data_IF_930116305732
#
_entry.id   IF_930116305732
#
_cell.length_a   1.000
_cell.length_b   1.000
_cell.length_c   1.000
_cell.angle_alpha   90.00
_cell.angle_beta   90.00
_cell.angle_gamma   90.00
#
_symmetry.space_group_name_H-M   'P 1'
#
loop_
_entity.id
_entity.type
_entity.pdbx_description
1 polymer ?
#
# COMPACT_ATOMS: atom_id res chain seq x y z
N UNK A 1 -26.95 -73.31 25.90
CA UNK A 1 -26.64 -71.70 25.08
C UNK A 1 -27.36 -71.15 26.12
N UNK A 2 -26.68 -70.39 26.48
CA UNK A 2 -27.08 -68.83 27.67
C UNK A 2 -27.66 -67.60 26.73
N UNK A 3 -28.85 -66.81 27.12
CA UNK A 3 -28.81 -65.54 27.20
C UNK A 3 -30.36 -65.60 28.45
N UNK A 4 -29.53 -64.64 29.36
CA UNK A 4 -30.31 -64.06 30.56
C UNK A 4 -30.82 -62.37 29.88
N UNK A 5 -32.30 -62.55 30.48
CA UNK A 5 -32.65 -60.98 30.49
C UNK A 5 -32.67 -60.15 31.36
N UNK A 6 -31.61 -59.39 32.06
CA UNK A 6 -31.81 -58.17 32.46
C UNK A 6 -32.99 -57.66 32.46
N UNK A 7 -33.70 -56.98 34.03
CA UNK A 7 -34.61 -56.29 33.69
C UNK A 7 -34.14 -54.36 33.88
N UNK A 8 -34.55 -53.52 32.83
CA UNK A 8 -34.62 -52.37 32.93
C UNK A 8 -35.40 -51.42 33.90
N UNK A 9 -34.55 -50.94 34.94
CA UNK A 9 -34.93 -49.89 35.89
C UNK A 9 -34.14 -48.88 36.09
N UNK A 10 -34.85 -48.01 35.43
CA UNK A 10 -34.40 -46.21 35.41
C UNK A 10 -34.84 -45.35 34.92
N UNK A 11 -35.98 -44.62 35.26
CA UNK A 11 -36.58 -43.06 34.43
C UNK A 11 -37.64 -42.37 35.65
N UNK A 12 -36.86 -41.78 36.55
CA UNK A 12 -37.75 -41.32 37.40
C UNK A 12 -37.21 -40.72 38.56
N UNK A 13 -36.17 -40.55 39.03
CA UNK A 13 -35.60 -40.42 40.36
C UNK A 13 -34.04 -39.20 39.57
N UNK A 14 -33.63 -38.85 38.83
CA UNK A 14 -32.91 -37.52 38.29
C UNK A 14 -33.07 -36.57 38.33
N UNK A 15 -34.21 -36.29 38.16
CA UNK A 15 -34.60 -34.81 37.86
C UNK A 15 -34.89 -34.05 38.94
N UNK A 16 -35.52 -34.33 40.14
CA UNK A 16 -35.47 -33.75 41.17
C UNK A 16 -34.08 -33.27 41.83
N UNK A 17 -32.77 -33.96 41.83
CA UNK A 17 -31.67 -33.32 42.50
C UNK A 17 -30.71 -32.49 41.36
N UNK A 18 -31.07 -32.54 40.40
CA UNK A 18 -30.67 -30.87 39.31
C UNK A 18 -30.83 -29.79 39.50
N UNK A 19 -32.38 -29.98 40.02
CA UNK A 19 -32.76 -28.26 40.44
C UNK A 19 -32.55 -27.70 41.61
N UNK A 20 -32.33 -28.53 42.10
CA UNK A 20 -31.73 -27.98 43.82
C UNK A 20 -30.58 -27.16 43.76
N UNK A 21 -29.24 -28.05 42.72
CA UNK A 21 -28.39 -26.74 42.61
C UNK A 21 -27.64 -26.22 42.14
N UNK A 22 -28.59 -25.66 41.08
CA UNK A 22 -28.63 -24.40 40.25
C UNK A 22 -28.70 -23.28 41.26
N UNK A 23 -29.86 -23.24 42.00
CA UNK A 23 -30.65 -22.20 42.96
C UNK A 23 -29.74 -21.74 44.12
N UNK A 24 -29.05 -22.84 44.42
CA UNK A 24 -28.17 -22.73 45.82
C UNK A 24 -26.76 -21.55 45.55
N UNK A 25 -26.48 -21.87 44.06
CA UNK A 25 -25.23 -21.26 43.63
C UNK A 25 -25.35 -19.87 43.22
N UNK A 26 -26.98 -19.64 43.15
CA UNK A 26 -26.96 -17.59 43.26
C UNK A 26 -26.76 -17.02 43.97
N UNK A 27 -27.46 -17.45 45.23
CA UNK A 27 -27.38 -17.03 47.09
C UNK A 27 -26.28 -16.99 47.39
N UNK A 28 -24.68 -17.68 46.96
CA UNK A 28 -23.68 -17.19 47.46
C UNK A 28 -22.48 -16.77 46.35
N UNK A 29 -22.57 -16.33 45.54
CA UNK A 29 -22.16 -15.59 44.30
C UNK A 29 -21.75 -14.03 44.25
N UNK A 30 -22.86 -13.71 45.23
CA UNK A 30 -22.49 -11.80 45.15
C UNK A 30 -21.66 -11.54 45.56
N UNK A 31 -20.23 -11.76 45.59
CA UNK A 31 -18.97 -10.65 45.93
C UNK A 31 -18.08 -11.27 44.98
N UNK A 32 -18.33 -10.87 43.70
CA UNK A 32 -16.91 -10.93 42.85
C UNK A 32 -16.97 -9.51 42.24
N UNK A 33 -17.46 -8.38 42.77
CA UNK A 33 -16.76 -6.95 42.35
C UNK A 33 -15.33 -6.75 43.37
N UNK A 34 -14.53 -6.17 42.64
CA UNK A 34 -12.84 -5.77 43.31
C UNK A 34 -12.30 -7.20 43.57
N UNK A 35 -11.97 -7.91 42.08
CA UNK A 35 -10.16 -8.94 42.40
C UNK A 35 -9.50 -7.90 41.22
N UNK A 36 -8.83 -6.94 41.15
CA UNK A 36 -7.58 -6.39 40.69
C UNK A 36 -7.08 -7.94 41.06
N UNK A 37 -6.75 -8.17 39.60
CA UNK A 37 -5.57 -9.08 39.22
C UNK A 37 -3.98 -8.57 38.80
N UNK A 38 -3.77 -7.70 39.44
CA UNK A 38 -2.35 -7.63 39.66
C UNK A 38 -1.24 -8.39 39.08
N UNK A 39 -1.12 -8.44 37.73
CA UNK A 39 -0.77 -9.36 37.22
C UNK A 39 -0.78 -9.42 36.11
N UNK A 40 -0.25 -9.15 34.64
CA UNK A 40 -0.35 -9.48 33.08
C UNK A 40 -1.04 -8.64 32.53
N UNK A 41 -1.05 -7.35 32.44
CA UNK A 41 -1.59 -6.31 31.85
C UNK A 41 -0.92 -5.71 31.50
N UNK A 42 -0.26 -6.45 30.05
CA UNK A 42 0.59 -5.65 29.15
C UNK A 42 -0.06 -4.35 28.72
N UNK A 43 0.98 -3.38 29.40
CA UNK A 43 0.88 -2.06 28.81
C UNK A 43 0.82 -2.43 27.27
N UNK A 44 0.09 -1.93 26.30
CA UNK A 44 0.51 -2.10 24.93
C UNK A 44 1.25 -0.78 24.56
N UNK A 45 2.68 -1.74 24.30
CA UNK A 45 3.75 -0.72 23.80
C UNK A 45 3.44 0.48 23.57
N UNK A 46 4.37 1.49 24.27
CA UNK A 46 4.52 2.39 24.29
C UNK A 46 4.90 2.70 22.42
N UNK A 47 3.90 3.14 21.49
CA UNK A 47 4.56 3.24 20.31
C UNK A 47 5.70 4.37 20.61
N UNK A 48 6.68 3.52 20.44
CA UNK A 48 8.34 4.16 19.99
C UNK A 48 7.84 5.46 18.63
N UNK A 49 8.00 6.51 18.89
CA UNK A 49 7.90 6.99 17.89
C UNK A 49 8.97 6.88 16.77
N UNK A 50 9.23 5.98 15.78
CA UNK A 50 10.35 5.87 14.98
C UNK A 50 11.09 6.97 14.40
N UNK A 51 12.03 7.49 15.19
CA UNK A 51 12.55 8.73 14.72
C UNK A 51 13.92 8.43 13.86
N UNK A 52 13.69 7.33 12.95
CA UNK A 52 13.88 7.26 11.49
C UNK A 52 13.47 7.98 10.80
N UNK A 53 14.02 9.00 9.79
CA UNK A 53 13.29 10.00 8.96
C UNK A 53 12.42 9.69 7.73
N UNK A 54 12.55 7.95 8.00
CA UNK A 54 12.12 7.74 6.56
C UNK A 54 10.12 7.70 6.99
N UNK A 55 10.03 8.11 5.44
CA UNK A 55 8.62 8.29 5.50
C UNK A 55 7.85 7.34 5.22
N UNK A 56 6.72 7.19 5.96
CA UNK A 56 5.97 6.11 6.00
C UNK A 56 5.29 5.97 4.31
N UNK A 57 5.70 4.47 4.18
CA UNK A 57 4.81 4.61 2.17
C UNK A 57 3.36 5.08 2.72
N UNK A 58 2.14 4.68 3.55
CA UNK A 58 1.36 4.92 4.09
C UNK A 58 0.72 6.34 4.35
N UNK A 59 2.02 7.55 4.23
CA UNK A 59 1.72 8.34 4.27
C UNK A 59 2.04 9.49 3.10
N UNK A 60 2.93 8.88 2.39
CA UNK A 60 3.57 9.31 1.24
C UNK A 60 2.71 10.13 0.10
N UNK A 61 1.47 9.37 -0.09
CA UNK A 61 0.26 9.72 -1.07
C UNK A 61 -0.21 11.49 -0.66
N UNK A 62 -0.02 11.85 0.67
CA UNK A 62 -0.31 13.21 0.87
C UNK A 62 0.70 14.10 0.24
N UNK A 63 1.55 13.99 0.94
CA UNK A 63 2.77 15.18 0.08
C UNK A 63 2.83 15.20 -1.28
N UNK A 64 2.67 14.04 -1.97
CA UNK A 64 2.01 13.67 -3.70
C UNK A 64 0.80 14.73 -3.71
N UNK A 65 -0.36 14.71 -2.96
CA UNK A 65 -1.05 15.65 -3.77
C UNK A 65 -1.24 17.39 -3.47
N UNK A 66 -0.14 17.21 -1.93
CA UNK A 66 0.23 18.75 -1.81
C UNK A 66 0.99 19.70 -2.91
N UNK A 67 2.12 18.69 -3.47
CA UNK A 67 2.86 18.91 -4.94
C UNK A 67 1.84 18.64 -6.07
N UNK A 68 1.15 18.24 -5.84
CA UNK A 68 0.33 17.69 -7.53
C UNK A 68 -0.80 17.77 -7.14
N UNK A 69 -1.72 19.19 -6.82
CA UNK A 69 -2.95 19.18 -6.45
C UNK A 69 -4.34 19.16 -7.95
N UNK A 70 -3.84 19.08 -8.91
CA UNK A 70 -4.39 18.95 -9.93
C UNK A 70 -4.93 16.99 -10.04
N UNK A 71 -4.08 16.35 -9.62
CA UNK A 71 -4.05 14.86 -9.62
C UNK A 71 -5.81 14.38 -9.23
N UNK A 72 -6.21 13.68 -9.71
CA UNK A 72 -7.65 12.69 -9.78
C UNK A 72 -7.38 12.31 -8.15
N UNK A 73 -8.19 12.46 -7.47
CA UNK A 73 -8.08 11.37 -5.82
C UNK A 73 -8.59 10.12 -6.27
N UNK A 74 -8.83 9.93 -6.58
CA UNK A 74 -10.06 8.26 -6.97
C UNK A 74 -10.20 8.25 -5.61
N UNK A 75 -10.95 8.63 -4.92
CA UNK A 75 -11.23 7.72 -3.46
C UNK A 75 -12.80 7.57 -2.78
N UNK A 76 -13.80 7.73 -4.06
CA UNK A 76 -14.95 7.37 -3.86
C UNK A 76 -15.50 6.35 -3.48
N UNK A 77 -14.29 4.94 -3.23
CA UNK A 77 -14.90 3.86 -2.97
C UNK A 77 -14.77 3.76 -1.40
N UNK A 78 -15.81 2.42 -1.08
CA UNK A 78 -16.96 2.09 -0.21
C UNK A 78 -15.89 1.01 0.45
N UNK A 79 -15.29 1.02 1.79
CA UNK A 79 -14.93 0.69 2.79
C UNK A 79 -15.90 -0.92 2.85
N UNK A 80 -15.27 -2.23 2.91
CA UNK A 80 -15.95 -3.06 2.69
C UNK A 80 -16.21 -3.66 4.54
N UNK A 81 -15.13 -2.76 5.45
CA UNK A 81 -15.17 -3.05 6.84
C UNK A 81 -16.42 -2.11 7.29
N UNK A 82 -16.10 -0.98 7.15
CA UNK A 82 -16.79 0.12 7.45
C UNK A 82 -18.02 0.58 7.00
N UNK A 83 -18.49 -0.21 5.66
CA UNK A 83 -19.19 0.66 5.15
C UNK A 83 -19.56 2.28 4.58
N UNK A 84 -18.32 2.73 4.73
CA UNK A 84 -17.98 4.56 4.68
C UNK A 84 -17.43 4.53 3.25
N UNK A 85 -16.94 5.80 2.97
CA UNK A 85 -16.62 6.51 2.18
C UNK A 85 -14.87 5.49 2.90
N UNK A 86 -13.97 4.86 1.58
CA UNK A 86 -12.36 4.88 2.08
C UNK A 86 -11.71 6.17 1.63
N UNK A 87 -11.46 7.52 2.50
CA UNK A 87 -10.91 8.83 2.19
C UNK A 87 -9.44 8.31 1.92
N UNK A 88 -8.71 8.07 2.39
CA UNK A 88 -7.19 7.65 2.34
C UNK A 88 -6.90 6.68 1.24
N UNK A 89 -8.00 5.83 0.69
CA UNK A 89 -7.58 4.95 -0.85
C UNK A 89 -7.94 5.67 -2.13
N UNK A 90 -6.85 6.53 -1.91
CA UNK A 90 -6.54 7.11 -3.10
C UNK A 90 -6.05 6.63 -4.28
N UNK A 91 -6.05 6.90 -5.62
CA UNK A 91 -5.56 6.92 -6.29
C UNK A 91 -3.60 6.49 -6.30
N UNK A 92 -3.13 7.69 -5.38
CA UNK A 92 -1.84 7.60 -5.84
C UNK A 92 -1.57 6.82 -4.18
N UNK A 93 -2.43 6.56 -3.37
CA UNK A 93 -2.02 5.66 -1.62
C UNK A 93 -2.07 3.78 -2.88
N UNK A 94 -2.94 3.23 -3.83
CA UNK A 94 -2.78 2.26 -4.30
C UNK A 94 -1.70 2.03 -5.54
N UNK A 95 -1.20 3.24 -6.17
CA UNK A 95 -0.30 3.12 -7.18
C UNK A 95 1.16 2.98 -6.42
N UNK A 96 1.47 3.54 -4.92
CA UNK A 96 2.31 3.46 -4.26
C UNK A 96 2.24 1.80 -3.91
N UNK A 97 1.28 1.08 -3.50
CA UNK A 97 1.08 -0.07 -2.61
C UNK A 97 1.18 -1.22 -4.07
N UNK A 98 0.79 -0.92 -4.72
CA UNK A 98 1.06 -1.48 -5.94
C UNK A 98 2.39 -1.70 -6.54
N UNK A 99 3.24 -0.42 -6.44
CA UNK A 99 4.77 -0.74 -6.79
C UNK A 99 5.34 -1.37 -5.78
N UNK A 100 4.80 -0.87 -4.85
CA UNK A 100 5.77 -1.34 -3.70
C UNK A 100 5.50 -3.10 -3.27
N UNK A 101 4.57 -3.16 -3.20
CA UNK A 101 3.97 -4.56 -2.40
C UNK A 101 3.61 -5.86 -3.57
N UNK A 102 2.99 -4.81 -4.72
CA UNK A 102 2.53 -6.20 -6.00
C UNK A 102 3.61 -6.30 -6.75
N UNK A 103 4.28 -5.32 -7.76
CA UNK A 103 5.31 -5.60 -7.31
C UNK A 103 6.95 -5.76 -7.18
N UNK A 104 7.24 -5.07 -5.74
CA UNK A 104 8.26 -5.41 -5.37
C UNK A 104 9.08 -4.46 -5.52
N UNK A 105 9.18 -3.27 -6.70
CA UNK A 105 10.23 -2.51 -7.20
C UNK A 105 10.79 -1.54 -6.19
N UNK A 106 11.79 -1.28 -6.44
CA UNK A 106 12.33 0.07 -5.47
C UNK A 106 11.94 0.93 -5.85
N UNK A 107 11.99 2.01 -4.69
CA UNK A 107 11.06 3.13 -4.95
C UNK A 107 12.41 4.20 -5.36
N UNK A 108 13.59 3.84 -4.89
CA UNK A 108 14.23 5.10 -4.98
C UNK A 108 14.61 5.47 -6.60
N UNK A 109 14.18 4.36 -7.65
CA UNK A 109 14.59 4.64 -8.69
C UNK A 109 13.48 5.29 -9.67
N UNK A 110 14.43 6.14 -10.53
CA UNK A 110 13.17 6.68 -11.50
C UNK A 110 12.19 5.98 -12.96
N UNK A 111 13.38 4.80 -13.23
CA UNK A 111 13.00 3.84 -14.26
C UNK A 111 11.60 3.01 -13.18
N UNK A 112 11.93 2.56 -12.17
CA UNK A 112 10.89 1.67 -11.57
C UNK A 112 9.68 2.50 -11.58
N UNK A 113 9.91 3.53 -11.25
CA UNK A 113 8.52 4.71 -11.27
C UNK A 113 7.72 4.08 -12.87
N UNK A 114 8.78 4.32 -13.57
CA UNK A 114 8.42 4.46 -14.75
C UNK A 114 7.25 3.15 -15.79
N UNK A 115 8.37 2.34 -15.04
CA UNK A 115 7.53 0.70 -15.63
C UNK A 115 6.85 0.76 -15.27
N UNK A 116 6.39 1.05 -13.38
CA UNK A 116 5.14 1.21 -12.74
C UNK A 116 3.44 1.89 -13.22
N UNK A 117 4.21 3.03 -14.12
CA UNK A 117 2.96 4.03 -15.07
C UNK A 117 2.79 3.13 -16.16
N UNK A 118 3.77 2.33 -16.64
CA UNK A 118 3.53 1.72 -18.35
C UNK A 118 2.78 0.45 -18.01
N UNK A 119 2.70 0.01 -16.67
CA UNK A 119 1.73 -1.10 -16.50
C UNK A 119 0.24 -0.34 -16.33
N UNK A 120 0.25 0.69 -15.72
CA UNK A 120 -1.06 1.47 -15.39
C UNK A 120 -1.81 1.55 -16.99
N UNK A 121 -0.29 1.97 -17.73
CA UNK A 121 -0.68 2.40 -19.20
C UNK A 121 -1.27 1.08 -20.32
N UNK A 122 -0.95 0.02 -19.76
CA UNK A 122 -1.59 -1.87 -20.39
C UNK A 122 -0.07 -1.52 -21.31
N UNK A 123 1.10 -1.03 -21.71
CA UNK A 123 2.01 -1.17 -22.29
C UNK A 123 3.66 -2.37 -21.78
N UNK A 124 3.47 -2.30 -20.51
CA UNK A 124 4.47 -3.12 -19.78
C UNK A 124 4.14 -4.73 -19.54
N UNK A 125 3.47 -4.39 -18.31
CA UNK A 125 2.71 -5.88 -17.55
C UNK A 125 1.32 -5.94 -17.57
N UNK A 126 0.42 -7.03 -17.67
CA UNK A 126 -0.86 -6.78 -16.65
C UNK A 126 -1.15 -6.96 -16.05
N UNK A 127 -1.78 -5.61 -15.48
CA UNK A 127 -2.58 -6.24 -14.10
C UNK A 127 -4.02 -6.41 -13.79
N UNK A 128 -3.29 -7.63 -12.85
CA UNK A 128 -4.56 -8.38 -12.25
C UNK A 128 -5.21 -8.08 -11.16
N UNK A 129 -6.73 -7.63 -11.82
CA UNK A 129 -7.74 -7.42 -10.68
C UNK A 129 -7.60 -8.35 -9.16
N UNK A 130 -7.41 -9.53 -9.34
CA UNK A 130 -7.13 -10.15 -7.73
C UNK A 130 -6.27 -9.94 -7.04
N UNK A 131 -4.86 -9.09 -7.19
CA UNK A 131 -4.14 -8.29 -6.56
C UNK A 131 -3.99 -7.21 -6.74
N UNK A 132 -5.01 -6.73 -7.19
CA UNK A 132 -4.56 -4.97 -7.11
C UNK A 132 -4.85 -4.37 -6.24
N UNK A 133 -4.15 -3.38 -5.46
CA UNK A 133 -4.82 -2.48 -3.98
C UNK A 133 -6.29 -2.28 -3.73
N UNK A 134 -6.64 -2.80 -2.77
CA UNK A 134 -8.28 -2.39 -2.53
C UNK A 134 -8.75 -3.64 -2.96
N UNK A 135 -8.58 -4.53 -3.76
CA UNK A 135 -9.28 -5.64 -3.67
C UNK A 135 -10.11 -6.44 -2.82
N UNK A 136 -9.39 -6.26 -1.28
CA UNK A 136 -10.04 -6.94 -0.15
C UNK A 136 -10.72 -5.84 0.99
N UNK A 137 -10.09 -4.64 0.42
CA UNK A 137 -10.74 -3.29 1.27
C UNK A 137 -11.75 -2.75 0.86
N UNK A 138 -12.19 -2.58 0.02
CA UNK A 138 -13.42 -2.15 -1.08
C UNK A 138 -14.12 -3.30 -1.54
N UNK A 139 -15.38 -2.40 -1.57
CA UNK A 139 -16.37 -3.08 -2.38
C UNK A 139 -16.20 -3.41 -3.57
N UNK A 140 -15.43 -2.27 -4.50
CA UNK A 140 -15.50 -2.33 -5.87
C UNK A 140 -13.66 -2.34 -5.95
N UNK A 141 -13.56 -3.22 -6.97
CA UNK A 141 -12.22 -3.01 -7.57
C UNK A 141 -11.66 -2.27 -8.22
N UNK A 142 -10.50 -0.93 -7.60
CA UNK A 142 -10.66 0.66 -8.57
C UNK A 142 -9.86 0.35 -9.68
N UNK A 143 -9.41 -0.94 -10.17
CA UNK A 143 -8.26 -1.20 -11.18
C UNK A 143 -8.51 -0.19 -12.52
N UNK A 144 -10.11 -0.48 -13.09
CA UNK A 144 -10.03 -0.23 -14.26
C UNK A 144 -10.21 1.61 -14.42
N UNK A 145 -10.62 1.92 -13.24
CA UNK A 145 -10.49 3.23 -13.05
C UNK A 145 -9.65 4.21 -12.80
N UNK A 146 -8.52 3.54 -12.18
CA UNK A 146 -7.59 4.15 -11.76
C UNK A 146 -6.71 4.08 -13.11
N UNK A 147 -6.64 2.46 -13.82
CA UNK A 147 -6.16 3.11 -15.47
C UNK A 147 -6.24 3.99 -16.07
N UNK A 148 -7.59 4.27 -16.28
CA UNK A 148 -8.17 5.28 -16.70
C UNK A 148 -7.18 6.65 -16.44
N UNK A 149 -7.29 6.96 -15.30
CA UNK A 149 -7.07 8.20 -15.02
C UNK A 149 -5.43 8.34 -15.19
N UNK A 150 -4.94 7.19 -14.74
CA UNK A 150 -3.49 7.46 -15.32
C UNK A 150 -3.38 7.64 -16.92
N UNK A 151 -4.26 7.09 -17.61
CA UNK A 151 -4.30 7.33 -19.11
C UNK A 151 -4.63 8.78 -19.89
N UNK A 152 -5.45 9.64 -18.60
CA UNK A 152 -5.70 10.72 -19.03
C UNK A 152 -4.59 11.58 -18.85
N UNK A 153 -3.52 11.64 -17.74
CA UNK A 153 -2.58 12.15 -17.65
C UNK A 153 -1.67 12.41 -19.07
N UNK A 154 -1.41 13.96 -19.19
CA UNK A 154 -0.44 13.97 -20.23
C UNK A 154 0.87 13.36 -19.83
N UNK A 155 1.85 13.73 -21.02
CA UNK A 155 3.42 13.06 -20.98
C UNK A 155 4.22 14.04 -19.32
N UNK A 156 3.76 15.20 -19.40
CA UNK A 156 4.02 16.24 -18.58
C UNK A 156 3.67 15.95 -17.20
N UNK A 157 2.52 15.95 -16.93
CA UNK A 157 2.03 15.38 -15.60
C UNK A 157 2.05 13.85 -14.82
N UNK A 158 2.86 12.71 -16.28
CA UNK A 158 3.08 11.60 -15.67
C UNK A 158 4.85 11.66 -15.57
N UNK A 159 5.55 12.42 -16.08
CA UNK A 159 6.93 12.61 -15.44
C UNK A 159 6.66 13.80 -14.26
N UNK A 160 5.87 14.71 -14.20
CA UNK A 160 5.82 15.52 -12.67
C UNK A 160 5.72 14.20 -11.58
N UNK A 161 4.42 13.40 -12.16
CA UNK A 161 4.06 12.24 -11.10
C UNK A 161 5.73 11.34 -10.49
N UNK A 162 6.19 10.57 -11.50
CA UNK A 162 7.82 10.24 -11.19
C UNK A 162 8.50 11.06 -10.57
N UNK A 163 8.62 11.76 -11.04
CA UNK A 163 10.10 13.02 -10.11
C UNK A 163 9.43 13.22 -8.61
N UNK A 164 8.04 13.34 -8.75
CA UNK A 164 7.44 13.77 -6.97
C UNK A 164 7.57 12.16 -6.34
N UNK A 165 7.38 11.51 -7.03
CA UNK A 165 8.12 10.17 -6.28
C UNK A 165 9.03 9.79 -5.84
N UNK A 166 9.95 10.29 -6.60
CA UNK A 166 11.50 9.62 -6.46
C UNK A 166 11.97 10.59 -5.61
N UNK A 167 11.68 11.79 -5.60
CA UNK A 167 12.19 12.86 -4.65
C UNK A 167 11.26 12.39 -3.39
N UNK A 168 10.24 12.15 -3.21
CA UNK A 168 9.87 11.90 -1.40
C UNK A 168 10.35 10.63 -1.10
N UNK A 169 11.10 9.75 -1.57
CA UNK A 169 11.28 8.76 -1.30
C UNK A 169 13.07 8.41 -0.96
N UNK A 170 13.57 9.36 -2.36
CA UNK A 170 15.29 9.39 -2.06
C UNK A 170 15.20 10.95 -1.95
N UNK A 171 15.28 11.81 -0.49
CA UNK A 171 15.68 13.53 -0.82
C UNK A 171 16.85 14.06 -0.78
N UNK A 172 18.00 12.72 -0.95
CA UNK A 172 19.07 12.92 -0.86
C UNK A 172 19.56 12.84 -2.78
N UNK A 173 18.96 12.66 -3.46
CA UNK A 173 18.56 12.18 -4.72
C UNK A 173 18.45 13.40 -5.47
N UNK A 174 17.48 13.99 -4.94
CA UNK A 174 17.13 15.45 -5.18
C UNK A 174 17.93 16.63 -5.12
N UNK A 175 18.84 16.58 -4.33
CA UNK A 175 20.57 17.26 -3.95
C UNK A 175 21.33 16.75 -5.49
N UNK A 176 21.17 15.80 -6.08
CA UNK A 176 21.90 15.78 -7.00
C UNK A 176 21.36 16.39 -8.37
N UNK A 177 20.15 16.28 -8.73
CA UNK A 177 19.62 16.32 -9.63
C UNK A 177 19.77 18.38 -9.44
N UNK A 178 19.46 19.29 -7.89
CA UNK A 178 19.74 20.89 -8.15
C UNK A 178 21.33 21.24 -8.10
N UNK A 179 22.27 19.92 -8.25
CA UNK A 179 23.58 20.45 -8.96
C UNK A 179 23.56 20.71 -10.04
N UNK A 180 23.38 21.83 -10.66
CA UNK A 180 23.79 22.28 -12.36
C UNK A 180 24.92 21.41 -12.88
N UNK A 181 24.50 20.23 -13.52
CA UNK A 181 25.31 20.15 -14.51
C UNK A 181 26.39 21.39 -14.76
N UNK A 182 27.33 21.84 -14.83
CA UNK A 182 27.94 23.16 -15.22
C UNK A 182 27.82 23.49 -16.81
N UNK A 183 26.34 23.80 -17.03
CA UNK A 183 26.49 24.68 -18.45
C UNK A 183 27.57 24.85 -19.18
N UNK A 184 28.04 23.76 -20.28
CA UNK A 184 29.75 24.12 -21.18
C UNK A 184 29.56 25.85 -21.50
N UNK A 185 30.28 26.75 -20.61
CA UNK A 185 30.89 28.02 -21.22
C UNK A 185 30.51 28.59 -22.40
N UNK A 186 29.70 28.67 -23.20
CA UNK A 186 29.51 29.24 -24.37
C UNK A 186 30.51 30.73 -24.94
N UNK A 187 32.34 30.28 -24.21
CA UNK A 187 33.00 31.65 -24.57
C UNK A 187 34.00 30.66 -24.74
N UNK A 188 34.82 30.30 -25.59
CA UNK A 188 36.28 30.00 -26.33
C UNK A 188 36.31 28.86 -26.89
N UNK A 189 36.80 29.34 -28.06
CA UNK A 189 37.79 28.60 -28.85
C UNK A 189 37.72 26.91 -29.47
N UNK A 190 37.50 26.76 -30.42
CA UNK A 190 37.50 25.23 -30.88
C UNK A 190 38.92 24.29 -30.83
N UNK A 191 38.50 23.57 -29.42
CA UNK A 191 39.27 22.73 -29.22
C UNK A 191 39.10 21.04 -30.51
N UNK A 192 40.53 21.14 -30.80
CA UNK A 192 40.98 20.03 -31.89
C UNK A 192 40.45 18.83 -31.31
N UNK A 193 39.41 17.77 -32.24
CA UNK A 193 39.59 16.35 -31.32
C UNK A 193 40.25 15.76 -31.74
N UNK A 194 40.84 14.90 -30.82
CA UNK A 194 40.83 13.40 -31.07
C UNK A 194 40.94 12.58 -31.99
N UNK A 195 41.17 12.15 -32.69
CA UNK A 195 40.84 11.31 -33.82
C UNK A 195 40.91 10.26 -33.22
N UNK A 196 39.42 9.62 -32.64
CA UNK A 196 39.17 8.14 -32.41
C UNK A 196 37.70 7.90 -31.60
N UNK A 197 36.72 8.81 -31.72
CA UNK A 197 35.71 8.68 -30.58
C UNK A 197 34.25 8.88 -31.87
N UNK A 198 33.79 8.35 -32.15
CA UNK A 198 32.97 8.40 -33.12
C UNK A 198 31.47 9.12 -32.78
N UNK A 199 31.03 10.08 -32.90
CA UNK A 199 29.78 10.82 -32.43
C UNK A 199 28.54 9.99 -31.97
N UNK A 200 28.16 10.77 -31.22
CA UNK A 200 26.94 9.54 -30.20
C UNK A 200 26.04 10.09 -31.03
N UNK A 201 24.75 9.40 -32.01
CA UNK A 201 24.01 9.54 -32.91
C UNK A 201 23.10 10.66 -32.27
N UNK A 202 22.41 11.77 -32.93
CA UNK A 202 21.49 12.35 -32.90
C UNK A 202 20.06 12.16 -33.05
N UNK A 203 19.12 12.78 -32.13
CA UNK A 203 17.36 12.63 -32.87
C UNK A 203 17.58 12.56 -34.61
N UNK A 204 17.30 12.51 -35.24
CA UNK A 204 17.32 12.54 -36.83
C UNK A 204 18.30 11.57 -37.78
N UNK A 205 19.56 11.56 -36.97
CA UNK A 205 20.66 10.23 -37.95
C UNK A 205 19.91 9.42 -38.19
N UNK A 206 18.61 8.55 -37.98
CA UNK A 206 17.97 7.23 -38.82
C UNK A 206 17.34 7.55 -40.23
N UNK A 207 17.13 9.07 -40.49
CA UNK A 207 16.49 9.15 -41.84
C UNK A 207 17.80 9.65 -42.73
N UNK A 208 19.38 9.02 -42.33
CA UNK A 208 19.84 9.37 -43.38
C UNK A 208 20.34 7.60 -43.62
N UNK A 209 19.58 6.97 -43.69
CA UNK A 209 19.52 5.61 -44.24
C UNK A 209 18.35 5.45 -44.82
N UNK A 210 18.25 6.12 -45.95
CA UNK A 210 16.77 6.05 -46.67
C UNK A 210 17.87 6.41 -48.25
#
# INVERSE_FOLDING_TARGET
MSKSRKPQKQRGLSFLLVALSITLLIVLGGFFDSFEIQGLAQTPPEQIPSTSGRVRVSEVWKKVYEQLPNLPPENQYISQETGKVAEDNTLISRLIRYHVYVKARPTQYRLDWKLTLADYLGVNEPMLVLNYPGQEALKENPLERDQKAIQQLNRTQRDALVNTLVSLFNPNAANIQNRTIPKPNSSSTPPKTPPGLTPLPQSGDADLLK
#
